data_IF_012879159728
#
_entry.id   IF_012879159728
#
_cell.length_a   1.000
_cell.length_b   1.000
_cell.length_c   1.000
_cell.angle_alpha   90.00
_cell.angle_beta   90.00
_cell.angle_gamma   90.00
#
_symmetry.space_group_name_H-M   'P 1'
#
loop_
_entity.id
_entity.type
_entity.pdbx_description
1 polymer ?
#
# COMPACT_ATOMS: atom_id res chain seq x y z
N UNK A 1 3.90 21.58 5.24
CA UNK A 1 3.71 20.77 3.97
C UNK A 1 5.01 20.27 3.52
N UNK A 2 5.21 18.61 4.03
CA UNK A 2 6.57 18.41 2.65
C UNK A 2 6.11 18.66 1.18
N UNK A 3 6.69 19.23 0.76
CA UNK A 3 6.33 19.71 -1.07
C UNK A 3 7.34 18.49 -1.13
N UNK A 4 6.87 17.01 -1.86
CA UNK A 4 7.52 16.29 -2.48
C UNK A 4 7.29 16.87 -4.05
N UNK A 5 8.36 16.91 -4.53
CA UNK A 5 8.10 17.58 -5.86
C UNK A 5 7.90 16.61 -6.77
N UNK A 6 6.87 16.62 -7.53
CA UNK A 6 6.21 15.71 -8.54
C UNK A 6 7.20 16.01 -9.83
N UNK A 7 7.94 13.92 -10.42
CA UNK A 7 8.74 13.92 -11.29
C UNK A 7 8.38 15.22 -12.66
N UNK A 8 7.44 15.54 -12.80
CA UNK A 8 7.40 16.68 -13.92
C UNK A 8 7.65 18.21 -13.75
N UNK A 9 8.44 18.37 -12.45
CA UNK A 9 8.76 19.65 -12.11
C UNK A 9 10.39 19.42 -12.30
N UNK A 10 11.01 18.35 -12.21
CA UNK A 10 12.35 18.20 -12.36
C UNK A 10 12.67 17.79 -13.95
N UNK A 11 11.28 17.26 -14.54
CA UNK A 11 11.25 17.14 -15.74
C UNK A 11 11.46 18.73 -16.55
N UNK A 12 10.94 19.36 -16.10
CA UNK A 12 10.52 21.30 -16.20
C UNK A 12 11.78 21.84 -16.47
N UNK A 13 12.68 21.44 -15.35
CA UNK A 13 13.63 22.29 -14.74
C UNK A 13 14.93 21.78 -15.63
N UNK A 14 14.88 20.67 -16.27
CA UNK A 14 15.76 19.96 -16.87
C UNK A 14 15.48 20.19 -18.58
N UNK A 15 14.50 20.44 -18.78
CA UNK A 15 14.08 21.42 -20.09
C UNK A 15 14.54 22.67 -20.68
N UNK A 16 14.48 23.66 -19.36
CA UNK A 16 14.39 24.96 -19.25
C UNK A 16 16.28 24.64 -19.48
N UNK A 17 16.71 24.02 -18.68
CA UNK A 17 18.62 24.05 -18.04
C UNK A 17 19.08 23.80 -19.51
N UNK A 18 18.56 22.74 -20.72
CA UNK A 18 19.07 22.46 -21.73
C UNK A 18 18.22 23.19 -22.95
N UNK A 19 17.26 24.26 -22.57
CA UNK A 19 16.71 25.15 -24.19
C UNK A 19 16.08 24.40 -24.53
N UNK A 20 14.86 22.90 -23.90
CA UNK A 20 14.44 21.77 -25.04
C UNK A 20 12.82 22.42 -24.77
N UNK A 21 12.07 22.70 -25.56
CA UNK A 21 10.91 22.58 -25.72
C UNK A 21 10.36 21.15 -25.40
N UNK A 22 8.80 21.65 -24.58
CA UNK A 22 8.03 19.74 -24.26
C UNK A 22 8.11 18.78 -25.79
N UNK A 23 7.43 19.56 -26.73
CA UNK A 23 7.62 19.06 -28.27
C UNK A 23 8.83 18.38 -28.57
N UNK A 24 10.35 19.06 -28.45
CA UNK A 24 11.35 18.32 -28.49
C UNK A 24 11.20 17.38 -27.86
N UNK A 25 10.87 17.04 -25.94
CA UNK A 25 11.39 15.80 -25.42
C UNK A 25 10.01 15.01 -26.49
N UNK A 26 8.89 15.35 -26.73
CA UNK A 26 7.94 14.30 -27.13
C UNK A 26 8.80 14.02 -28.50
N UNK A 27 9.27 14.49 -29.06
CA UNK A 27 9.98 13.62 -30.39
C UNK A 27 11.18 12.86 -30.04
N UNK A 28 11.95 13.04 -28.85
CA UNK A 28 12.90 12.26 -28.48
C UNK A 28 12.07 10.83 -27.72
N UNK A 29 11.40 10.76 -26.92
CA UNK A 29 10.54 9.87 -26.28
C UNK A 29 9.61 8.90 -27.69
N UNK A 30 9.87 9.64 -28.61
CA UNK A 30 8.91 9.08 -29.43
C UNK A 30 7.39 8.90 -29.22
N UNK A 31 7.13 10.09 -28.68
CA UNK A 31 5.60 10.39 -28.17
C UNK A 31 4.69 11.81 -28.23
N UNK A 32 3.61 11.75 -27.54
CA UNK A 32 2.59 12.93 -28.12
C UNK A 32 2.92 14.00 -27.04
N UNK A 33 3.01 15.24 -27.83
CA UNK A 33 3.36 16.58 -26.95
C UNK A 33 2.49 16.24 -25.81
N UNK A 34 0.88 16.02 -25.76
CA UNK A 34 -0.16 15.69 -24.80
C UNK A 34 0.42 15.20 -23.74
N UNK A 35 0.99 13.62 -24.19
CA UNK A 35 1.49 13.09 -23.24
C UNK A 35 2.42 13.47 -22.12
N UNK A 36 3.77 14.33 -23.02
CA UNK A 36 4.49 14.88 -22.25
C UNK A 36 4.13 16.02 -21.12
N UNK A 37 2.98 16.57 -22.15
CA UNK A 37 2.54 17.44 -21.03
C UNK A 37 1.73 17.01 -19.87
N UNK A 38 1.02 15.99 -20.20
CA UNK A 38 0.35 15.58 -19.24
C UNK A 38 1.47 14.89 -17.81
N UNK A 39 2.68 14.51 -17.70
CA UNK A 39 3.38 14.43 -17.19
C UNK A 39 4.47 15.35 -16.40
N UNK A 40 4.46 16.38 -17.19
CA UNK A 40 5.09 17.81 -16.76
C UNK A 40 4.29 18.33 -15.59
N UNK A 41 2.83 18.54 -16.15
CA UNK A 41 1.78 19.20 -15.30
C UNK A 41 0.97 18.57 -13.66
N UNK A 42 1.52 16.95 -13.76
CA UNK A 42 1.67 15.96 -12.75
C UNK A 42 0.13 15.31 -12.64
N UNK A 43 -0.31 15.59 -13.65
CA UNK A 43 -1.58 14.72 -13.92
C UNK A 43 -1.55 13.41 -14.28
N UNK A 44 -0.51 12.80 -14.58
CA UNK A 44 0.12 11.80 -14.85
C UNK A 44 1.36 11.16 -14.55
N UNK A 45 1.47 10.59 -13.74
CA UNK A 45 2.73 9.71 -13.27
C UNK A 45 3.78 9.37 -14.22
N UNK A 46 5.10 8.77 -13.74
CA UNK A 46 5.99 7.90 -14.87
C UNK A 46 6.04 6.52 -14.24
N UNK A 47 6.03 5.80 -15.71
CA UNK A 47 5.82 4.24 -15.39
C UNK A 47 7.27 3.46 -15.38
N UNK A 48 7.81 2.74 -14.97
CA UNK A 48 9.58 2.45 -15.02
C UNK A 48 10.26 2.17 -16.09
N UNK A 49 9.24 2.35 -17.56
CA UNK A 49 9.31 2.54 -18.50
C UNK A 49 9.62 3.64 -18.87
N UNK A 50 8.72 4.27 -18.53
CA UNK A 50 9.24 6.08 -18.96
C UNK A 50 10.49 6.53 -18.09
N UNK A 51 10.60 6.17 -16.87
CA UNK A 51 12.05 6.42 -16.38
C UNK A 51 13.04 5.65 -16.81
N UNK A 52 13.05 4.73 -17.60
CA UNK A 52 14.11 4.59 -18.13
C UNK A 52 14.91 5.72 -19.64
N UNK A 53 13.31 5.57 -20.48
CA UNK A 53 13.33 6.52 -21.58
C UNK A 53 13.78 7.90 -21.13
N UNK A 54 13.41 8.22 -20.34
CA UNK A 54 13.70 9.97 -19.38
C UNK A 54 15.09 9.73 -18.89
N UNK A 55 15.52 8.22 -18.48
CA UNK A 55 16.77 8.57 -18.53
C UNK A 55 18.04 8.54 -19.51
N UNK A 56 17.47 8.05 -20.77
CA UNK A 56 18.35 8.20 -21.73
C UNK A 56 18.10 9.35 -22.26
N UNK A 57 16.97 10.23 -22.54
CA UNK A 57 17.08 11.32 -22.72
C UNK A 57 17.94 12.65 -21.67
N UNK A 58 17.89 12.68 -20.58
CA UNK A 58 18.17 13.36 -19.74
C UNK A 58 19.83 13.00 -19.26
N UNK A 59 20.31 11.68 -19.59
CA UNK A 59 21.52 10.82 -18.64
C UNK A 59 21.90 11.29 -16.78
N UNK A 60 20.56 11.29 -16.83
CA UNK A 60 20.08 10.74 -15.18
C UNK A 60 19.93 9.21 -14.65
N UNK A 61 20.25 8.71 -13.67
CA UNK A 61 19.65 7.43 -13.37
C UNK A 61 18.78 7.31 -13.29
N UNK A 62 17.91 6.02 -14.06
CA UNK A 62 16.18 5.61 -14.19
C UNK A 62 15.73 5.64 -12.73
N UNK A 63 16.47 5.01 -11.71
CA UNK A 63 15.86 5.11 -10.30
C UNK A 63 15.73 6.45 -9.41
N UNK A 64 16.24 7.43 -10.25
CA UNK A 64 16.29 8.66 -9.59
C UNK A 64 14.65 8.96 -9.79
N UNK A 65 13.86 8.78 -10.94
CA UNK A 65 12.54 9.16 -11.53
C UNK A 65 11.70 8.32 -10.70
N UNK A 66 11.78 7.13 -10.58
CA UNK A 66 11.05 6.06 -9.87
C UNK A 66 11.17 6.30 -8.96
N UNK A 67 12.11 6.52 -8.18
CA UNK A 67 12.20 7.16 -6.52
C UNK A 67 11.08 8.53 -6.25
N UNK A 68 11.52 9.51 -7.12
CA UNK A 68 11.01 10.59 -6.99
C UNK A 68 9.06 10.50 -7.20
N UNK A 69 8.84 9.70 -7.85
CA UNK A 69 7.56 9.31 -8.14
C UNK A 69 6.78 8.37 -7.11
N UNK A 70 7.61 7.59 -6.56
CA UNK A 70 7.48 7.12 -5.68
C UNK A 70 7.03 8.09 -4.12
N UNK A 71 7.89 9.05 -3.80
CA UNK A 71 7.85 9.69 -2.96
C UNK A 71 6.46 10.37 -2.98
N UNK A 72 6.42 10.98 -4.11
CA UNK A 72 5.38 11.86 -4.39
C UNK A 72 3.70 11.01 -4.11
N UNK A 73 3.81 10.09 -4.53
CA UNK A 73 2.56 9.38 -4.75
C UNK A 73 2.36 9.04 -2.91
N UNK A 74 3.22 8.87 -2.13
CA UNK A 74 3.92 8.20 -0.83
C UNK A 74 2.84 9.43 -0.19
N UNK A 75 3.34 10.52 -0.64
CA UNK A 75 3.05 11.72 0.09
C UNK A 75 1.96 12.47 -0.23
N UNK A 76 1.13 12.18 -1.07
CA UNK A 76 -0.30 12.15 -1.58
C UNK A 76 -1.29 11.18 -1.83
N UNK A 77 -0.79 9.72 -0.67
CA UNK A 77 -1.52 8.76 -0.38
C UNK A 77 -2.59 9.74 0.58
N UNK A 78 -3.65 8.93 1.21
CA UNK A 78 -4.53 8.95 2.09
C UNK A 78 -4.27 7.80 2.82
N UNK A 79 -3.94 8.75 4.21
CA UNK A 79 -3.86 7.62 5.36
C UNK A 79 -4.73 6.02 4.93
N UNK A 80 -4.53 5.20 5.65
CA UNK A 80 -4.91 3.51 5.43
C UNK A 80 -5.82 3.84 6.62
N UNK A 81 -7.19 3.20 6.51
CA UNK A 81 -7.90 2.50 7.39
C UNK A 81 -7.41 2.13 8.71
N UNK A 82 -7.46 3.08 10.07
CA UNK A 82 -6.79 2.71 11.29
C UNK A 82 -7.02 1.26 11.34
N UNK A 83 -8.53 0.93 10.97
CA UNK A 83 -8.77 -0.48 11.32
C UNK A 83 -7.54 -1.75 10.59
N UNK A 84 -7.00 -1.61 9.43
CA UNK A 84 -6.48 -2.51 9.29
C UNK A 84 -5.50 -3.04 9.92
N UNK A 85 -4.32 -2.50 10.81
CA UNK A 85 -3.69 -3.03 12.08
C UNK A 85 -4.49 -3.42 13.01
N UNK A 86 -5.37 -2.99 13.41
CA UNK A 86 -5.83 -3.75 14.41
C UNK A 86 -6.39 -5.19 14.06
N UNK A 87 -7.20 -5.32 13.32
CA UNK A 87 -7.65 -6.44 11.95
C UNK A 87 -6.65 -7.90 12.00
N UNK A 88 -5.50 -7.03 11.18
CA UNK A 88 -4.22 -8.03 11.00
C UNK A 88 -3.37 -8.61 12.43
N UNK A 89 -3.43 -7.76 13.49
CA UNK A 89 -3.43 -8.28 15.13
C UNK A 89 -3.52 -9.60 15.27
N UNK A 90 -5.28 -9.29 15.27
CA UNK A 90 -6.22 -10.06 15.66
C UNK A 90 -6.11 -11.67 14.68
N UNK A 91 -6.01 -11.18 13.79
CA UNK A 91 -5.83 -12.37 12.47
C UNK A 91 -4.72 -13.15 12.79
N UNK A 92 -3.65 -12.67 12.99
CA UNK A 92 -2.07 -13.48 13.32
C UNK A 92 -2.62 -14.20 14.34
N UNK A 93 -2.76 -14.22 15.40
CA UNK A 93 -3.05 -14.31 16.56
C UNK A 93 -4.07 -16.17 16.84
N UNK A 94 -5.43 -15.36 16.40
CA UNK A 94 -6.76 -16.04 16.28
C UNK A 94 -7.31 -16.09 14.96
N UNK A 95 -8.14 -17.60 14.70
CA UNK A 95 -8.92 -17.26 13.64
C UNK A 95 -10.30 -16.91 13.63
N UNK A 96 -9.88 -15.25 13.71
CA UNK A 96 -11.21 -14.21 13.78
C UNK A 96 -12.04 -14.59 13.13
N UNK A 97 -12.13 -14.88 11.64
CA UNK A 97 -12.78 -15.19 10.42
C UNK A 97 -13.87 -16.48 10.79
N UNK A 98 -13.24 -17.41 11.21
CA UNK A 98 -14.15 -18.44 12.18
C UNK A 98 -15.00 -18.22 12.92
N UNK A 99 -14.45 -17.68 13.68
CA UNK A 99 -14.92 -16.82 15.11
C UNK A 99 -16.12 -15.97 14.94
N UNK A 100 -16.14 -15.18 14.14
CA UNK A 100 -16.94 -14.66 12.73
C UNK A 100 -17.93 -15.62 12.09
N UNK A 101 -17.63 -16.35 11.76
CA UNK A 101 -18.45 -17.09 11.22
C UNK A 101 -19.62 -18.21 11.70
N UNK A 102 -18.79 -18.19 13.13
CA UNK A 102 -19.49 -18.95 14.21
C UNK A 102 -21.02 -18.60 15.41
N UNK A 103 -20.56 -17.08 14.94
CA UNK A 103 -21.46 -15.71 15.75
C UNK A 103 -20.34 -16.17 16.79
N UNK A 104 -19.62 -15.76 17.55
CA UNK A 104 -18.60 -16.21 18.46
C UNK A 104 -17.99 -14.52 18.54
N UNK A 105 -17.98 -14.12 17.48
CA UNK A 105 -17.58 -12.85 17.34
C UNK A 105 -18.36 -11.98 16.43
N UNK A 106 -18.76 -10.59 16.19
CA UNK A 106 -19.36 -9.70 15.73
C UNK A 106 -18.54 -9.17 14.40
N UNK A 107 -18.60 -9.05 13.21
CA UNK A 107 -18.22 -7.89 12.16
C UNK A 107 -18.18 -6.79 12.97
N UNK A 108 -17.73 -6.64 13.64
CA UNK A 108 -17.97 -4.79 14.01
C UNK A 108 -16.61 -4.24 14.03
N UNK A 109 -16.70 -2.89 13.89
CA UNK A 109 -15.57 -1.74 14.20
C UNK A 109 -14.25 -2.31 14.96
N UNK A 110 -13.02 -2.15 14.22
CA UNK A 110 -11.92 -2.28 15.10
C UNK A 110 -12.00 -2.49 16.55
N UNK A 111 -12.12 -0.77 16.73
CA UNK A 111 -12.42 -0.68 18.38
C UNK A 111 -13.12 -1.62 19.36
N UNK A 112 -14.49 -2.10 18.65
CA UNK A 112 -15.13 -3.33 19.21
C UNK A 112 -14.70 -4.52 19.10
N UNK A 113 -13.50 -4.64 18.59
CA UNK A 113 -12.99 -5.96 18.05
C UNK A 113 -12.36 -6.41 19.58
N UNK A 114 -11.47 -5.34 19.86
CA UNK A 114 -10.99 -5.21 21.28
C UNK A 114 -11.48 -6.03 22.71
N UNK A 115 -12.52 -5.30 22.58
CA UNK A 115 -14.00 -5.31 23.70
C UNK A 115 -14.57 -6.77 23.68
N UNK A 116 -15.11 -7.17 22.27
CA UNK A 116 -15.77 -8.23 22.60
C UNK A 116 -14.27 -9.87 22.41
N UNK A 117 -13.25 -9.52 22.23
CA UNK A 117 -12.21 -10.51 22.60
C UNK A 117 -11.56 -10.49 24.19
N UNK A 118 -11.90 -9.27 24.74
CA UNK A 118 -11.22 -9.08 26.19
C UNK A 118 -13.27 -10.11 26.88
N UNK A 119 -13.96 -9.94 26.40
CA UNK A 119 -15.29 -10.77 26.75
C UNK A 119 -15.40 -11.91 26.36
N UNK A 120 -14.84 -12.44 25.05
CA UNK A 120 -14.89 -13.66 24.76
C UNK A 120 -13.73 -14.68 25.70
N UNK A 121 -12.78 -14.23 26.32
CA UNK A 121 -11.83 -14.81 26.93
C UNK A 121 -12.30 -14.69 28.45
N UNK A 122 -13.04 -13.74 29.09
CA UNK A 122 -12.85 -13.78 29.67
C UNK A 122 -12.06 -13.06 30.71
N UNK A 123 -11.57 -12.03 30.00
CA UNK A 123 -10.19 -11.39 30.75
C UNK A 123 -10.52 -9.84 31.00
N UNK A 124 -9.59 -9.13 31.46
CA UNK A 124 -10.16 -7.70 32.39
C UNK A 124 -8.70 -6.83 31.23
N UNK A 125 -7.85 -7.56 30.43
CA UNK A 125 -7.14 -6.86 29.80
C UNK A 125 -6.80 -7.32 28.15
N UNK A 126 -6.61 -7.00 27.01
CA UNK A 126 -5.60 -7.21 26.30
C UNK A 126 -4.75 -8.27 26.46
N UNK A 127 -3.87 -7.63 26.71
CA UNK A 127 -2.29 -8.25 27.22
C UNK A 127 -2.83 -9.63 28.15
N UNK A 128 -3.61 -9.83 29.19
CA UNK A 128 -4.14 -10.99 29.17
C UNK A 128 -4.29 -12.25 28.11
N UNK A 129 -5.05 -11.92 27.08
CA UNK A 129 -5.44 -12.62 26.30
C UNK A 129 -4.56 -13.98 25.81
N UNK A 130 -4.78 -15.48 26.20
CA UNK A 130 -3.49 -15.86 26.02
C UNK A 130 -3.55 -16.26 24.43
N UNK A 131 -2.13 -16.54 24.23
CA UNK A 131 -1.87 -16.68 22.93
C UNK A 131 -1.67 -18.32 22.28
N UNK A 132 -2.56 -17.88 21.16
CA UNK A 132 -2.88 -19.15 20.75
C UNK A 132 -1.31 -19.85 19.76
N UNK A 133 -0.66 -20.63 19.92
CA UNK A 133 0.17 -21.51 19.48
C UNK A 133 0.26 -21.88 17.83
N UNK A 134 1.13 -21.39 16.94
CA UNK A 134 0.67 -21.85 15.21
C UNK A 134 -0.11 -23.13 14.99
N UNK A 135 0.13 -24.32 15.91
CA UNK A 135 -0.55 -25.63 15.92
C UNK A 135 -1.96 -25.57 15.96
N UNK A 136 -2.55 -24.81 16.40
CA UNK A 136 -3.79 -24.64 17.03
C UNK A 136 -4.40 -23.86 15.22
N UNK A 137 -4.13 -23.55 14.94
CA UNK A 137 -4.39 -22.43 13.54
C UNK A 137 -4.55 -23.57 12.23
N UNK A 138 -4.16 -24.92 12.49
CA UNK A 138 -3.99 -25.48 11.00
C UNK A 138 -4.91 -27.31 11.52
N UNK A 139 -5.55 -27.11 12.31
CA UNK A 139 -6.91 -28.37 12.15
C UNK A 139 -8.15 -28.19 11.24
N UNK A 140 -7.46 -29.01 9.98
CA UNK A 140 -8.77 -28.76 9.45
C UNK A 140 -8.96 -29.49 9.79
N UNK A 141 -10.80 -29.03 10.43
CA UNK A 141 -11.37 -30.05 11.24
C UNK A 141 -12.46 -31.17 10.05
N UNK A 142 -12.40 -31.15 9.08
CA UNK A 142 -12.21 -32.34 8.42
C UNK A 142 -11.35 -33.61 8.24
N UNK A 143 -10.73 -33.27 9.54
CA UNK A 143 -9.66 -34.51 9.49
C UNK A 143 -9.93 -35.00 10.73
N UNK A 144 -11.22 -34.71 11.75
CA UNK A 144 -11.54 -35.33 13.18
C UNK A 144 -12.63 -36.89 12.75
N UNK A 145 -11.81 -38.02 13.18
CA UNK A 145 -12.79 -39.08 12.76
C UNK A 145 -13.61 -39.29 13.78
N UNK A 146 -14.79 -39.64 13.54
CA UNK A 146 -15.47 -39.90 15.17
C UNK A 146 -15.42 -40.40 16.08
N UNK A 147 -14.43 -40.37 16.77
CA UNK A 147 -14.34 -41.06 17.52
C UNK A 147 -15.88 -40.91 18.96
N UNK A 148 -16.23 -41.78 18.67
CA UNK A 148 -17.49 -42.37 19.28
C UNK A 148 -16.93 -42.44 20.98
N UNK A 149 -17.28 -41.58 22.08
CA UNK A 149 -17.82 -42.22 23.25
C UNK A 149 -19.26 -41.50 24.20
#
# INVERSE_FOLDING_TARGET
MKDVPHPGEFIREELEARGWLQRDLAYILGMSEQAVNMIVSGKRGISPEMAKALSQAFDVNPEFFANLQKSYEMANAKEPDPGIAHRARWQAAYPVREMIKRGWLEAADPDLMEAQMIRFFGVNSVDDIPHLPPAAKKTHYGEIPPTQC
#
